data_IF_970211460185
#
_entry.id   IF_970211460185
#
_cell.length_a   1.000
_cell.length_b   1.000
_cell.length_c   1.000
_cell.angle_alpha   90.00
_cell.angle_beta   90.00
_cell.angle_gamma   90.00
#
_symmetry.space_group_name_H-M   'P 1'
#
loop_
_entity.id
_entity.type
_entity.pdbx_description
1 polymer ?
#
# COMPACT_ATOMS: atom_id res chain seq x y z
N UNK A 1 9.50 -27.12 -1.24
CA UNK A 1 9.43 -26.57 -0.96
C UNK A 1 10.41 -26.31 -1.02
N UNK A 2 10.29 -26.15 -0.86
CA UNK A 2 10.51 -25.77 -0.69
C UNK A 2 10.93 -24.88 -0.77
N UNK A 3 10.74 -24.71 -1.06
CA UNK A 3 11.07 -23.81 -0.28
C UNK A 3 12.07 -23.45 0.07
N UNK A 4 11.94 -23.13 -0.43
CA UNK A 4 13.66 -23.15 0.32
C UNK A 4 13.66 -21.96 0.80
N UNK A 5 14.15 -21.53 0.51
CA UNK A 5 14.37 -20.48 1.07
C UNK A 5 13.57 -20.43 2.49
N UNK A 6 12.62 -20.22 2.94
CA UNK A 6 12.35 -20.63 4.66
C UNK A 6 11.34 -20.88 4.43
N UNK A 7 10.49 -21.54 5.34
CA UNK A 7 8.84 -21.91 5.20
C UNK A 7 8.48 -21.21 6.63
N UNK A 8 7.18 -20.27 6.55
CA UNK A 8 6.81 -20.21 7.47
C UNK A 8 5.31 -21.32 7.69
N UNK A 9 5.57 -21.66 9.19
CA UNK A 9 3.98 -22.42 9.67
C UNK A 9 3.77 -21.09 10.87
N UNK A 10 2.12 -21.36 10.23
CA UNK A 10 1.14 -20.63 11.02
C UNK A 10 0.62 -21.46 11.45
N UNK A 11 0.39 -21.50 12.65
CA UNK A 11 -0.28 -22.17 13.00
C UNK A 11 -1.94 -21.53 13.70
N UNK A 12 -3.61 -21.99 13.45
CA UNK A 12 -4.25 -21.73 13.77
C UNK A 12 -4.90 -22.27 14.86
N UNK A 13 -5.33 -21.20 15.99
CA UNK A 13 -5.39 -21.53 16.83
C UNK A 13 -6.92 -21.23 17.47
N UNK A 14 -7.61 -20.90 16.74
CA UNK A 14 -8.73 -20.60 16.78
C UNK A 14 -9.73 -20.84 15.40
N UNK A 15 -10.53 -21.73 14.68
CA UNK A 15 -11.22 -22.15 13.32
C UNK A 15 -12.12 -20.95 13.47
N UNK A 16 -11.58 -20.14 12.31
CA UNK A 16 -12.92 -19.44 11.58
C UNK A 16 -13.87 -19.63 10.60
N UNK A 17 -15.14 -19.54 10.80
CA UNK A 17 -15.99 -19.86 9.44
C UNK A 17 -14.67 -19.00 8.19
N UNK A 18 -15.00 -19.89 6.73
CA UNK A 18 -14.89 -19.22 5.51
C UNK A 18 -15.02 -18.22 5.16
N UNK A 19 -16.08 -17.80 5.87
CA UNK A 19 -16.57 -16.48 5.08
C UNK A 19 -15.72 -15.41 6.25
N UNK A 20 -15.13 -15.69 7.63
CA UNK A 20 -14.37 -14.70 7.95
C UNK A 20 -13.41 -14.70 7.99
N UNK A 21 -12.78 -15.72 7.40
CA UNK A 21 -11.27 -15.84 6.84
C UNK A 21 -10.89 -14.90 6.10
N UNK A 22 -12.05 -15.25 4.90
CA UNK A 22 -12.04 -14.47 3.59
C UNK A 22 -12.37 -12.78 4.04
N UNK A 23 -12.85 -12.56 4.51
CA UNK A 23 -13.40 -11.04 5.20
C UNK A 23 -12.01 -10.46 5.94
N UNK A 24 -11.06 -11.35 7.08
CA UNK A 24 -9.60 -10.82 7.37
C UNK A 24 -8.83 -11.20 6.41
N UNK A 25 -9.23 -11.81 5.57
CA UNK A 25 -7.57 -11.51 4.25
C UNK A 25 -8.06 -10.30 3.59
N UNK A 26 -9.33 -9.73 3.59
CA UNK A 26 -10.05 -8.38 2.78
C UNK A 26 -9.03 -7.71 3.51
N UNK A 27 -9.52 -7.67 4.74
CA UNK A 27 -9.00 -6.45 5.69
C UNK A 27 -7.28 -6.45 5.61
N UNK A 28 -6.78 -7.16 5.52
CA UNK A 28 -4.91 -6.96 5.58
C UNK A 28 -4.73 -6.47 3.90
N UNK A 29 -5.25 -6.96 3.41
CA UNK A 29 -4.91 -6.54 2.06
C UNK A 29 -5.37 -4.66 1.82
N UNK A 30 -6.74 -4.48 2.10
CA UNK A 30 -6.93 -3.37 2.98
C UNK A 30 -5.81 -2.46 3.22
N UNK A 31 -5.64 -2.76 4.59
CA UNK A 31 -4.35 -2.36 5.55
C UNK A 31 -2.99 -2.16 4.98
N UNK A 32 -2.70 -3.02 3.84
CA UNK A 32 -1.39 -3.17 3.64
C UNK A 32 -1.69 -1.55 2.48
N UNK A 33 -2.53 -1.80 1.39
CA UNK A 33 -2.74 -0.27 0.31
C UNK A 33 -2.73 0.72 0.83
N UNK A 34 -3.83 1.09 2.51
CA UNK A 34 -3.69 2.38 3.17
C UNK A 34 -2.48 2.48 3.82
N UNK A 35 -1.78 1.42 4.39
CA UNK A 35 -0.53 1.76 4.84
C UNK A 35 0.72 2.78 3.96
N UNK A 36 0.25 1.82 2.77
CA UNK A 36 1.09 2.17 1.58
C UNK A 36 1.38 3.53 1.51
N UNK A 37 -0.09 4.09 1.32
CA UNK A 37 -0.42 5.40 0.56
C UNK A 37 -0.03 6.19 2.19
N UNK A 38 -0.47 5.96 3.35
CA UNK A 38 -0.28 7.01 4.10
C UNK A 38 1.71 7.25 4.90
N UNK A 39 2.27 6.28 4.17
CA UNK A 39 3.55 6.27 4.77
C UNK A 39 4.24 6.99 3.55
N UNK A 40 3.84 6.86 2.05
CA UNK A 40 4.61 8.05 1.20
C UNK A 40 4.04 9.23 1.06
N UNK A 41 2.85 9.44 1.82
CA UNK A 41 2.24 10.60 2.52
C UNK A 41 3.58 11.57 3.55
N UNK A 42 3.22 10.46 3.92
CA UNK A 42 3.91 11.12 5.68
C UNK A 42 5.21 11.37 5.26
N UNK A 43 6.11 10.67 3.98
CA UNK A 43 7.68 10.81 4.18
C UNK A 43 7.66 11.76 3.27
N UNK A 44 6.33 12.33 2.24
CA UNK A 44 6.97 13.44 1.33
C UNK A 44 7.33 12.59 -0.17
N UNK A 45 6.68 11.63 -0.21
CA UNK A 45 7.86 10.69 -1.28
C UNK A 45 6.78 11.01 -2.86
N UNK A 46 5.62 11.56 -3.10
CA UNK A 46 5.13 11.83 -3.86
C UNK A 46 5.97 12.88 -4.59
N UNK A 47 5.31 12.96 -6.13
CA UNK A 47 6.36 14.13 -7.08
C UNK A 47 5.36 15.21 -6.70
N UNK A 48 6.33 16.69 -6.46
CA UNK A 48 5.89 17.44 -6.42
C UNK A 48 6.08 18.44 -7.52
N UNK A 49 5.03 19.49 -8.29
CA UNK A 49 4.70 20.42 -8.76
C UNK A 49 3.68 21.53 -8.38
N UNK A 50 2.67 21.04 -7.98
CA UNK A 50 1.80 22.37 -7.71
C UNK A 50 1.14 21.56 -6.13
N UNK A 51 1.50 20.11 -5.68
CA UNK A 51 0.77 19.77 -4.54
C UNK A 51 -0.35 18.64 -4.99
N UNK A 52 -0.62 18.66 -6.30
CA UNK A 52 -2.08 18.36 -6.80
C UNK A 52 -2.07 16.98 -6.45
N UNK A 53 -1.07 16.19 -7.26
CA UNK A 53 -1.16 14.88 -7.34
C UNK A 53 -0.98 14.45 -5.91
N UNK A 54 -0.21 14.93 -4.87
CA UNK A 54 -0.52 14.35 -3.55
C UNK A 54 -1.57 14.75 -2.91
N UNK A 55 -2.57 15.73 -3.60
CA UNK A 55 -3.77 16.03 -2.88
C UNK A 55 -5.04 14.95 -3.23
N UNK A 56 -4.90 14.73 -4.45
CA UNK A 56 -5.64 14.18 -5.49
C UNK A 56 -5.01 12.79 -4.83
N UNK A 57 -4.28 12.03 -4.24
CA UNK A 57 -3.95 10.74 -3.91
C UNK A 57 -4.42 10.43 -2.60
N UNK A 58 -4.25 11.97 -1.58
CA UNK A 58 -4.77 11.23 -0.41
C UNK A 58 -6.41 11.19 -0.41
N UNK A 59 -7.16 12.44 -1.23
CA UNK A 59 -8.44 12.68 -1.41
C UNK A 59 -9.28 11.40 -1.68
N UNK A 60 -8.57 10.96 -2.78
CA UNK A 60 -9.15 9.30 -3.33
C UNK A 60 -8.78 8.13 -2.58
N UNK A 61 -7.86 8.07 -1.70
CA UNK A 61 -7.68 7.15 -0.70
C UNK A 61 -7.57 5.82 -1.38
N UNK A 62 -7.86 4.78 -0.80
CA UNK A 62 -8.37 2.97 -1.04
C UNK A 62 -9.11 2.96 -2.15
N UNK A 63 -9.32 2.77 -3.28
CA UNK A 63 -10.45 2.10 -3.63
C UNK A 63 -10.79 0.88 -3.84
N UNK A 64 -11.74 0.35 -3.27
CA UNK A 64 -12.02 -1.65 -3.67
C UNK A 64 -12.24 -1.50 -5.28
N UNK A 65 -11.55 -2.09 -6.03
CA UNK A 65 -12.13 -2.94 -7.72
C UNK A 65 -12.41 -3.94 -7.60
N UNK A 66 -11.87 -4.80 -6.88
CA UNK A 66 -12.33 -6.28 -7.11
C UNK A 66 -12.15 -7.31 -5.40
N UNK A 67 -12.70 -8.26 -5.16
CA UNK A 67 -12.42 -8.63 -3.93
C UNK A 67 -10.64 -9.00 -3.87
N UNK A 68 -10.59 -8.32 -2.47
CA UNK A 68 -8.97 -8.76 -1.99
C UNK A 68 -8.33 -7.69 -3.09
N UNK A 69 -8.91 -7.00 -3.90
CA UNK A 69 -7.65 -5.89 -5.12
C UNK A 69 -8.43 -4.33 -4.82
N UNK A 70 -7.17 -3.85 -4.21
CA UNK A 70 -7.30 -2.50 -4.21
C UNK A 70 -6.92 -1.22 -4.86
N UNK A 71 -6.55 -0.23 -4.94
CA UNK A 71 -6.17 0.78 -5.84
C UNK A 71 -5.69 2.24 -5.53
N UNK A 72 -4.55 2.45 -6.08
CA UNK A 72 -4.14 3.34 -5.02
C UNK A 72 -3.73 4.54 -6.31
N UNK A 73 -4.26 5.86 -6.41
CA UNK A 73 -4.06 6.35 -7.32
C UNK A 73 -4.32 7.86 -7.63
N UNK A 74 -4.54 8.15 -8.34
CA UNK A 74 -4.98 10.05 -8.17
C UNK A 74 -5.59 10.20 -10.04
N UNK A 75 -6.68 9.69 -10.30
CA UNK A 75 -7.39 9.39 -11.37
C UNK A 75 -7.35 11.00 -12.03
N UNK A 76 -7.86 11.85 -11.43
CA UNK A 76 -8.02 13.15 -11.83
C UNK A 76 -6.85 13.95 -12.45
N UNK A 77 -5.34 13.31 -12.05
CA UNK A 77 -4.15 14.06 -12.64
C UNK A 77 -3.77 13.28 -13.60
N UNK A 78 -3.55 14.14 -14.66
CA UNK A 78 -3.44 13.50 -15.99
C UNK A 78 -2.25 13.50 -16.17
N UNK A 79 -0.86 13.96 -15.69
CA UNK A 79 0.43 13.63 -15.61
C UNK A 79 0.53 12.68 -14.86
N UNK A 80 -0.13 11.84 -13.82
CA UNK A 80 0.22 10.98 -12.80
C UNK A 80 1.07 9.83 -13.63
N UNK A 81 0.58 9.16 -14.31
CA UNK A 81 0.70 7.80 -15.21
C UNK A 81 2.15 8.26 -15.73
N UNK A 82 2.40 9.48 -16.29
CA UNK A 82 3.84 9.82 -17.15
C UNK A 82 4.90 9.93 -16.10
N UNK A 83 4.76 10.47 -14.97
CA UNK A 83 5.67 10.97 -13.64
C UNK A 83 6.01 9.57 -13.10
N UNK A 84 4.84 8.67 -12.88
CA UNK A 84 5.09 7.70 -12.17
C UNK A 84 6.22 6.43 -12.93
N UNK A 85 6.60 6.57 -14.39
CA UNK A 85 7.59 6.46 -15.34
C UNK A 85 8.70 6.78 -15.56
N UNK A 86 9.07 7.87 -14.78
CA UNK A 86 9.84 8.76 -14.68
C UNK A 86 11.00 7.69 -13.38
N UNK A 87 12.63 7.49 -14.05
CA UNK A 87 13.44 6.79 -13.37
C UNK A 87 13.85 7.08 -12.30
N UNK A 88 15.02 6.76 -11.36
CA UNK A 88 15.69 6.82 -10.28
C UNK A 88 16.67 8.03 -10.77
N UNK A 89 17.36 8.43 -11.98
CA UNK A 89 17.69 9.27 -12.42
C UNK A 89 17.24 11.21 -12.65
N UNK A 90 16.11 11.24 -12.08
CA UNK A 90 15.17 12.12 -12.47
C UNK A 90 15.82 12.99 -11.35
N UNK A 91 15.67 14.37 -11.92
CA UNK A 91 15.80 15.38 -10.94
C UNK A 91 14.86 16.04 -10.25
N UNK A 92 14.00 16.00 -9.20
CA UNK A 92 12.94 15.46 -8.71
C UNK A 92 12.50 17.06 -8.43
N UNK A 93 11.65 17.62 -8.66
CA UNK A 93 11.44 19.45 -7.58
C UNK A 93 11.53 19.08 -6.13
N UNK A 94 10.65 17.40 -5.79
CA UNK A 94 11.08 17.50 -4.18
C UNK A 94 11.86 16.35 -4.22
N UNK A 95 13.25 16.48 -3.47
CA UNK A 95 14.07 15.82 -3.14
C UNK A 95 14.19 14.25 -2.31
N UNK A 96 12.94 14.49 -1.76
CA UNK A 96 12.16 12.95 -0.76
C UNK A 96 11.40 11.83 -2.13
N UNK A 97 10.84 12.59 -2.96
CA UNK A 97 10.22 11.73 -3.87
C UNK A 97 11.05 10.18 -4.40
N UNK A 98 10.10 9.53 -3.96
CA UNK A 98 10.45 8.13 -4.75
C UNK A 98 10.07 8.02 -6.07
N UNK A 99 10.80 7.08 -7.02
CA UNK A 99 10.47 6.59 -8.24
C UNK A 99 9.37 5.40 -7.98
N UNK A 100 8.30 5.67 -9.02
CA UNK A 100 7.49 4.40 -8.42
C UNK A 100 6.92 4.55 -6.76
N UNK A 101 6.76 5.98 -6.64
CA UNK A 101 6.29 6.20 -5.13
C UNK A 101 6.13 5.02 -3.93
N UNK A 102 4.66 4.56 -4.89
CA UNK A 102 4.34 3.10 -4.05
C UNK A 102 4.48 1.79 -3.66
N UNK A 103 5.31 1.30 -4.63
CA UNK A 103 5.97 0.38 -4.63
C UNK A 103 7.46 0.61 -3.98
N UNK A 104 7.90 1.81 -4.47
CA UNK A 104 9.23 1.99 -3.75
C UNK A 104 9.22 2.16 -1.82
N UNK A 105 8.02 2.55 -1.59
CA UNK A 105 7.84 2.83 -0.24
C UNK A 105 7.47 1.17 0.19
N UNK A 106 6.45 0.16 -0.86
CA UNK A 106 6.40 -0.77 0.42
C UNK A 106 7.58 -1.52 0.34
N UNK A 107 8.26 -1.58 -0.44
CA UNK A 107 9.83 -2.35 -0.15
C UNK A 107 10.74 -1.80 0.59
N UNK A 108 10.79 -0.75 0.60
CA UNK A 108 11.08 -0.12 2.10
C UNK A 108 11.03 -0.46 3.48
N UNK A 109 9.40 -0.28 3.76
CA UNK A 109 8.41 -0.43 4.49
C UNK A 109 7.44 -1.27 4.81
N UNK A 110 8.16 -2.55 4.08
CA UNK A 110 6.95 -3.29 4.24
C UNK A 110 6.60 -3.90 5.45
N UNK A 111 7.80 -4.21 5.93
CA UNK A 111 7.36 -4.63 7.42
C UNK A 111 6.71 -4.25 8.36
N UNK A 112 6.85 -2.42 8.36
CA UNK A 112 5.85 -1.95 9.28
C UNK A 112 4.65 -1.74 8.66
N UNK A 113 4.30 -1.60 7.48
CA UNK A 113 3.24 -1.84 6.44
C UNK A 113 2.30 -2.93 6.74
N UNK A 114 2.97 -4.57 7.14
CA UNK A 114 2.20 -5.79 6.87
C UNK A 114 1.52 -5.36 8.80
N UNK A 115 2.63 -5.40 9.76
CA UNK A 115 2.53 -5.19 10.80
C UNK A 115 1.18 -4.24 11.08
N UNK A 116 0.82 -2.76 10.76
CA UNK A 116 0.00 -2.14 10.66
C UNK A 116 -1.43 -2.90 10.30
N UNK A 117 -0.89 -3.27 9.01
CA UNK A 117 -2.32 -3.97 8.71
C UNK A 117 -2.87 -5.25 9.27
N UNK A 118 -2.16 -5.86 10.20
CA UNK A 118 -2.54 -7.22 10.38
C UNK A 118 -3.14 -6.61 11.86
N UNK A 119 -2.89 -5.39 12.48
CA UNK A 119 -2.94 -5.02 13.93
C UNK A 119 -4.59 -4.45 13.72
N UNK A 120 -4.44 -3.75 12.09
CA UNK A 120 -6.23 -3.28 12.12
C UNK A 120 -7.14 -4.49 11.83
N UNK A 121 -6.58 -5.31 11.13
CA UNK A 121 -7.36 -6.38 10.72
C UNK A 121 -7.78 -6.87 11.92
N UNK A 122 -6.83 -7.57 13.01
CA UNK A 122 -7.31 -8.24 14.42
C UNK A 122 -8.43 -7.49 15.07
N UNK A 123 -7.94 -5.78 14.43
CA UNK A 123 -8.99 -5.54 16.16
C UNK A 123 -10.67 -5.08 15.34
N UNK A 124 -10.34 -5.53 14.14
CA UNK A 124 -12.00 -5.77 13.58
C UNK A 124 -12.51 -7.07 14.02
N UNK A 125 -11.49 -7.89 14.56
CA UNK A 125 -12.06 -9.57 15.01
C UNK A 125 -12.61 -9.61 16.40
N UNK A 126 -13.63 -8.72 17.06
CA UNK A 126 -13.53 -8.68 18.34
C UNK A 126 -15.07 -9.44 17.74
#
# INVERSE_FOLDING_TARGET
MSNKGYSVEVKIVKELPVKELSDYEDKVVFGIARATLDFTNTGHHFPYLTGELNRASMSEGVIKEADKMYHLGARGVDYAPKVWNYGSGTNWTNPSTYPQWYITEFNKDKNLIAQSAIRQALGGLK
#
